data_IF_639534716317
#
_entry.id   IF_639534716317
#
_cell.length_a   1.000
_cell.length_b   1.000
_cell.length_c   1.000
_cell.angle_alpha   90.00
_cell.angle_beta   90.00
_cell.angle_gamma   90.00
#
_symmetry.space_group_name_H-M   'P 1'
#
loop_
_entity.id
_entity.type
_entity.pdbx_description
1 polymer ?
#
# COMPACT_ATOMS: atom_id res chain seq x y z
N UNK A 1 60.70 7.63 91.43
CA UNK A 1 59.80 7.70 90.35
C UNK A 1 59.80 8.54 89.50
N UNK A 2 59.58 9.92 89.69
CA UNK A 2 59.83 11.39 89.39
C UNK A 2 60.86 11.33 88.35
N UNK A 3 61.96 10.89 88.66
CA UNK A 3 63.17 11.17 88.21
C UNK A 3 63.23 9.86 87.38
N UNK A 4 62.43 8.82 87.20
CA UNK A 4 62.60 8.33 85.54
C UNK A 4 62.17 8.28 85.04
N UNK A 5 60.87 9.09 85.01
CA UNK A 5 59.95 10.20 84.06
C UNK A 5 60.11 11.59 83.36
N UNK A 6 61.05 11.90 83.96
CA UNK A 6 61.61 13.18 83.61
C UNK A 6 63.06 12.52 82.30
N UNK A 7 63.26 11.83 82.99
CA UNK A 7 64.95 11.19 82.20
C UNK A 7 64.38 10.42 81.17
N UNK A 8 63.55 9.68 81.29
CA UNK A 8 62.59 9.13 79.87
C UNK A 8 61.80 10.42 78.90
N UNK A 9 61.24 11.62 79.53
CA UNK A 9 61.06 12.33 78.71
C UNK A 9 61.91 13.19 78.33
N UNK A 10 62.91 13.42 78.69
CA UNK A 10 64.46 14.09 78.49
C UNK A 10 65.11 12.85 76.60
N UNK A 11 65.39 11.79 77.31
CA UNK A 11 65.72 11.12 75.97
C UNK A 11 64.83 11.12 74.94
N UNK A 12 63.57 10.90 74.97
CA UNK A 12 62.23 11.13 73.78
C UNK A 12 63.01 12.41 73.04
N UNK A 13 62.44 13.35 73.85
CA UNK A 13 62.88 14.87 73.07
C UNK A 13 64.21 15.04 72.49
N UNK A 14 65.14 14.60 72.80
CA UNK A 14 66.51 14.39 72.34
C UNK A 14 66.18 13.75 70.86
N UNK A 15 65.71 12.74 70.80
CA UNK A 15 65.42 12.03 69.99
C UNK A 15 64.55 12.13 69.04
N UNK A 16 63.93 13.02 69.55
CA UNK A 16 62.98 13.93 68.32
C UNK A 16 63.61 15.03 67.56
N UNK A 17 64.53 15.82 68.12
CA UNK A 17 65.19 16.79 67.67
C UNK A 17 65.97 15.97 66.50
N UNK A 18 66.70 15.07 67.06
CA UNK A 18 68.06 14.90 65.69
C UNK A 18 66.84 13.89 64.93
N UNK A 19 65.60 13.39 64.79
CA UNK A 19 64.98 13.35 64.04
C UNK A 19 64.20 14.44 62.97
N UNK A 20 63.76 15.36 63.76
CA UNK A 20 63.27 16.76 62.92
C UNK A 20 64.57 17.41 62.10
N UNK A 21 65.44 17.73 62.52
CA UNK A 21 66.92 18.32 61.58
C UNK A 21 67.92 17.31 60.80
N UNK A 22 67.23 16.14 60.49
CA UNK A 22 67.81 15.26 59.21
C UNK A 22 66.60 15.59 58.34
N UNK A 23 65.50 16.20 58.16
CA UNK A 23 64.00 16.15 57.46
C UNK A 23 64.76 17.29 56.34
N UNK A 24 64.34 16.83 54.63
CA UNK A 24 64.80 17.83 54.04
C UNK A 24 64.04 19.20 54.14
N UNK A 25 64.76 20.17 53.74
CA UNK A 25 64.37 21.77 54.18
C UNK A 25 62.71 21.60 53.49
N UNK A 26 62.34 20.88 52.14
CA UNK A 26 61.86 20.97 51.17
C UNK A 26 60.54 20.43 52.15
N UNK A 27 60.29 19.68 52.57
CA UNK A 27 59.33 18.65 53.60
C UNK A 27 59.00 19.37 55.41
N UNK A 28 59.78 20.66 55.72
CA UNK A 28 59.81 20.66 56.82
C UNK A 28 58.42 21.26 57.10
N UNK A 29 57.60 20.85 57.85
CA UNK A 29 55.98 21.53 58.34
C UNK A 29 56.22 22.91 59.46
N UNK A 30 54.98 23.43 59.68
CA UNK A 30 54.99 24.76 60.70
C UNK A 30 55.22 23.72 62.05
N UNK A 31 54.52 22.60 62.21
CA UNK A 31 54.58 21.99 63.26
C UNK A 31 56.12 21.60 63.83
N UNK A 32 56.75 21.08 62.83
CA UNK A 32 58.57 20.31 62.90
C UNK A 32 58.85 21.85 63.64
N UNK A 33 59.24 23.17 62.85
CA UNK A 33 59.49 24.37 63.46
C UNK A 33 59.28 24.77 64.76
N UNK A 34 58.17 23.94 65.42
CA UNK A 34 57.89 24.44 66.96
C UNK A 34 58.29 23.38 67.27
N UNK A 35 58.22 22.29 66.97
CA UNK A 35 59.06 21.20 68.24
C UNK A 35 60.47 21.56 67.85
N UNK A 36 61.22 22.39 66.97
CA UNK A 36 62.92 22.62 67.35
C UNK A 36 62.76 23.85 68.21
N UNK A 37 62.02 24.83 68.03
CA UNK A 37 61.90 25.73 68.51
C UNK A 37 62.01 25.39 69.77
N UNK A 38 61.12 24.16 70.73
CA UNK A 38 60.71 24.02 72.11
C UNK A 38 61.88 23.55 72.81
N UNK A 39 62.84 22.50 71.38
CA UNK A 39 63.74 21.96 71.86
C UNK A 39 64.76 22.74 72.02
N UNK A 40 65.14 23.66 71.17
CA UNK A 40 66.32 25.19 71.62
C UNK A 40 65.91 25.93 72.58
N UNK A 41 64.69 25.95 73.15
CA UNK A 41 63.64 26.72 73.95
C UNK A 41 64.47 26.05 75.67
N UNK A 42 64.74 24.49 75.39
CA UNK A 42 64.51 24.10 76.45
C UNK A 42 66.43 23.91 77.19
N UNK A 43 67.15 24.09 75.75
CA UNK A 43 68.96 24.07 75.95
C UNK A 43 69.28 25.51 76.37
N UNK A 44 68.35 26.50 75.63
CA UNK A 44 68.81 28.14 76.25
C UNK A 44 68.67 27.99 77.71
N UNK A 45 67.72 27.27 78.49
CA UNK A 45 67.05 27.25 79.73
C UNK A 45 67.98 26.58 80.59
N UNK A 46 68.55 25.61 80.24
CA UNK A 46 70.03 25.04 80.87
C UNK A 46 71.04 25.91 80.79
N UNK A 47 71.20 26.73 79.87
CA UNK A 47 72.39 27.82 79.74
C UNK A 47 72.23 29.17 80.85
N UNK A 48 70.77 29.19 80.69
CA UNK A 48 70.29 30.50 81.28
C UNK A 48 70.84 30.06 82.74
N UNK A 49 70.57 28.94 83.31
CA UNK A 49 70.56 28.05 84.74
C UNK A 49 71.78 28.18 85.28
N UNK A 50 72.54 27.91 84.34
CA UNK A 50 74.27 27.67 84.48
C UNK A 50 75.42 28.72 84.36
N UNK A 51 75.07 29.88 83.66
CA UNK A 51 76.12 30.86 83.03
C UNK A 51 75.24 32.37 83.48
N UNK A 52 74.11 32.58 83.99
CA UNK A 52 73.20 33.53 84.19
C UNK A 52 72.36 34.18 82.92
N UNK A 53 71.33 34.51 82.71
CA UNK A 53 70.86 35.76 81.89
C UNK A 53 71.35 36.32 81.02
N UNK A 54 72.67 37.37 81.35
CA UNK A 54 73.65 37.66 80.91
C UNK A 54 73.96 37.31 79.73
N UNK A 55 74.42 36.14 79.33
CA UNK A 55 75.36 35.26 78.66
C UNK A 55 74.53 35.08 77.19
N UNK A 56 72.76 35.04 77.31
CA UNK A 56 72.35 34.65 76.37
C UNK A 56 71.00 35.79 75.88
N UNK A 57 71.08 36.63 76.96
CA UNK A 57 69.77 38.25 76.38
C UNK A 57 70.20 38.65 74.83
N UNK A 58 71.54 38.61 74.75
CA UNK A 58 71.30 39.00 73.32
C UNK A 58 71.41 38.03 71.72
N UNK A 59 71.38 36.55 72.58
CA UNK A 59 71.04 35.74 71.49
C UNK A 59 69.58 35.31 70.83
N UNK A 60 69.10 35.24 72.34
CA UNK A 60 67.93 34.73 72.17
C UNK A 60 67.07 35.32 71.03
N UNK A 61 67.21 36.82 70.99
CA UNK A 61 66.28 37.07 69.96
C UNK A 61 66.78 37.23 68.42
N UNK A 62 67.71 36.34 68.29
CA UNK A 62 68.52 36.02 66.70
C UNK A 62 67.80 34.71 66.53
N UNK A 63 67.90 33.76 67.53
CA UNK A 63 67.28 32.55 67.51
C UNK A 63 66.00 32.51 67.13
N UNK A 64 65.06 33.79 67.59
CA UNK A 64 63.43 33.85 67.86
C UNK A 64 63.20 34.10 66.28
N UNK A 65 64.73 35.46 65.95
CA UNK A 65 63.98 35.52 64.34
C UNK A 65 64.77 34.46 63.07
N UNK A 66 65.43 33.69 63.59
CA UNK A 66 65.90 32.66 62.57
C UNK A 66 64.82 31.73 62.57
N UNK A 67 63.66 30.84 63.77
CA UNK A 67 62.83 30.44 63.84
C UNK A 67 61.65 31.12 63.55
N UNK A 68 61.33 32.23 62.93
CA UNK A 68 60.33 32.68 62.23
C UNK A 68 60.75 33.07 60.77
N UNK A 69 62.00 32.99 60.78
CA UNK A 69 62.51 32.95 58.85
C UNK A 69 61.67 31.62 58.30
N UNK A 70 62.22 30.65 59.05
CA UNK A 70 61.96 29.21 59.12
C UNK A 70 60.72 28.73 58.96
N UNK A 71 59.79 29.51 59.83
CA UNK A 71 58.02 29.33 60.04
C UNK A 71 57.53 29.86 58.74
N UNK A 72 57.99 30.73 58.33
CA UNK A 72 57.63 31.49 57.06
C UNK A 72 58.15 30.52 55.96
N UNK A 73 59.27 30.07 55.61
CA UNK A 73 60.03 29.26 54.44
C UNK A 73 58.48 28.07 54.47
N UNK A 74 58.50 27.42 55.83
CA UNK A 74 57.52 26.07 56.40
C UNK A 74 56.21 26.17 55.41
N UNK A 75 55.54 27.47 55.85
CA UNK A 75 54.13 27.72 55.59
C UNK A 75 54.01 28.07 54.41
N UNK A 76 55.05 28.55 53.40
CA UNK A 76 55.44 28.80 51.83
C UNK A 76 55.25 27.35 51.27
N UNK A 77 56.14 26.87 51.61
CA UNK A 77 56.10 25.63 51.22
C UNK A 77 55.10 24.66 51.50
N UNK A 78 54.02 24.58 52.52
CA UNK A 78 52.96 23.53 52.52
C UNK A 78 52.10 24.27 51.22
N UNK A 79 51.99 25.78 51.47
CA UNK A 79 51.15 26.09 50.28
C UNK A 79 51.70 26.03 49.04
N UNK A 80 53.12 25.46 48.44
CA UNK A 80 52.92 25.48 46.90
C UNK A 80 52.89 24.12 47.08
N UNK A 81 53.54 22.82 47.86
CA UNK A 81 52.80 21.66 47.63
C UNK A 81 51.32 21.42 47.47
N UNK A 82 50.64 21.89 48.17
CA UNK A 82 48.89 21.93 48.44
C UNK A 82 48.59 21.94 47.47
N UNK A 83 49.01 23.34 46.06
CA UNK A 83 48.82 23.55 44.91
C UNK A 83 49.28 22.70 43.76
N UNK A 84 50.55 22.00 44.16
CA UNK A 84 51.08 21.02 43.19
C UNK A 84 50.13 19.99 43.44
N UNK A 85 49.52 19.32 44.49
CA UNK A 85 48.66 18.37 44.66
C UNK A 85 47.37 18.68 43.55
N UNK A 86 46.96 19.92 43.96
CA UNK A 86 45.52 20.11 43.34
C UNK A 86 45.54 20.18 42.10
N UNK A 87 46.99 20.57 41.12
CA UNK A 87 47.41 20.52 39.79
C UNK A 87 47.56 19.67 39.61
N UNK A 88 47.58 18.38 39.91
CA UNK A 88 47.92 16.78 40.16
C UNK A 88 46.57 16.24 39.67
N UNK A 89 45.94 16.31 40.73
CA UNK A 89 43.77 16.12 40.88
C UNK A 89 43.54 17.12 39.70
N UNK A 90 43.97 17.77 39.01
CA UNK A 90 43.43 18.57 38.16
C UNK A 90 43.50 17.53 36.77
N UNK A 91 44.65 17.67 36.32
CA UNK A 91 45.40 16.87 35.42
C UNK A 91 44.46 15.34 35.67
N UNK A 92 44.80 14.78 36.48
CA UNK A 92 44.26 13.55 36.43
C UNK A 92 42.84 13.48 35.64
N UNK A 93 41.93 14.52 36.43
CA UNK A 93 40.46 14.84 35.86
C UNK A 93 40.18 15.13 34.82
N UNK A 94 41.32 15.72 34.03
CA UNK A 94 41.31 16.49 32.98
C UNK A 94 41.39 15.23 32.16
N UNK A 95 42.66 14.58 32.42
CA UNK A 95 42.77 12.97 31.44
C UNK A 95 41.65 12.04 31.18
N UNK A 96 41.56 11.70 32.71
CA UNK A 96 40.16 11.04 32.52
C UNK A 96 38.75 11.34 31.64
N UNK A 97 38.07 12.89 31.50
CA UNK A 97 37.27 13.35 31.23
C UNK A 97 37.90 13.68 29.60
N UNK A 98 38.80 13.65 29.49
CA UNK A 98 39.73 13.05 27.94
C UNK A 98 39.39 11.86 27.06
N UNK A 99 39.77 11.41 27.91
CA UNK A 99 39.44 9.81 27.58
C UNK A 99 38.22 9.15 27.12
N UNK A 100 37.08 9.78 28.35
CA UNK A 100 35.61 9.54 28.38
C UNK A 100 35.13 10.27 27.03
N UNK A 101 35.93 11.32 26.94
CA UNK A 101 35.14 11.86 25.51
C UNK A 101 35.52 11.39 23.93
N UNK A 102 36.48 11.01 23.99
CA UNK A 102 37.37 9.74 22.95
C UNK A 102 36.35 8.36 23.09
N UNK A 103 36.10 7.97 24.12
CA UNK A 103 35.04 6.80 23.96
C UNK A 103 33.76 7.31 23.26
N UNK A 104 33.28 8.34 23.89
CA UNK A 104 31.78 8.69 23.37
C UNK A 104 31.80 9.33 22.16
N UNK A 105 32.71 9.73 21.52
CA UNK A 105 32.85 9.61 19.87
C UNK A 105 33.25 8.53 19.27
N UNK A 106 33.80 7.67 19.75
CA UNK A 106 33.50 6.05 19.42
C UNK A 106 32.34 5.56 18.87
N UNK A 107 31.85 5.56 20.56
CA UNK A 107 30.45 4.83 20.94
C UNK A 107 29.00 5.34 19.33
N UNK A 108 29.07 7.01 19.63
CA UNK A 108 28.15 7.69 18.59
C UNK A 108 28.97 7.20 17.27
N UNK A 109 30.09 6.97 16.77
CA UNK A 109 30.56 6.84 15.13
C UNK A 109 30.26 4.98 14.82
N UNK A 110 29.96 4.38 16.03
CA UNK A 110 29.64 3.01 15.75
C UNK A 110 28.20 2.77 15.70
N UNK A 111 27.27 3.95 16.94
CA UNK A 111 25.88 4.32 16.58
C UNK A 111 25.56 4.74 15.18
N UNK A 112 26.51 5.47 14.77
CA UNK A 112 25.33 6.24 13.67
C UNK A 112 26.05 5.06 12.45
N UNK A 113 26.73 4.24 12.33
CA UNK A 113 27.06 2.81 10.91
C UNK A 113 25.70 2.57 11.58
N UNK A 114 25.57 1.98 12.34
CA UNK A 114 24.45 0.86 12.68
C UNK A 114 22.75 1.64 12.18
N UNK A 115 22.76 2.84 12.93
CA UNK A 115 21.47 3.60 12.28
C UNK A 115 21.63 3.35 10.77
N UNK A 116 22.78 3.77 10.28
CA UNK A 116 22.69 4.05 8.57
C UNK A 116 22.39 2.57 8.04
N UNK A 117 22.99 1.36 8.55
CA UNK A 117 22.42 0.11 7.90
C UNK A 117 20.95 0.07 7.44
N UNK A 118 19.98 0.08 8.76
CA UNK A 118 18.92 0.30 8.91
C UNK A 118 18.15 1.42 8.00
N UNK A 119 18.91 2.22 7.72
CA UNK A 119 18.28 3.64 7.14
C UNK A 119 18.87 2.78 5.43
N UNK A 120 19.59 2.58 4.98
CA UNK A 120 19.24 1.75 3.73
C UNK A 120 18.77 0.53 3.41
N UNK A 121 18.64 -0.19 4.43
CA UNK A 121 17.95 -1.80 4.02
C UNK A 121 15.95 -1.03 4.12
N UNK A 122 15.73 -0.18 4.77
CA UNK A 122 14.08 0.75 4.78
C UNK A 122 14.42 1.46 3.64
N UNK A 123 15.43 2.02 3.01
CA UNK A 123 15.32 2.83 1.19
C UNK A 123 15.56 1.83 0.34
N UNK A 124 15.71 0.72 0.45
CA UNK A 124 16.12 -0.43 -0.50
C UNK A 124 14.38 -0.98 -0.57
N UNK A 125 13.84 -1.42 0.61
CA UNK A 125 12.35 -1.37 0.66
C UNK A 125 11.07 -0.97 0.39
N UNK A 126 11.27 0.46 0.53
CA UNK A 126 10.48 1.57 -0.24
C UNK A 126 10.68 1.51 -1.78
N UNK A 127 12.08 1.11 -2.04
CA UNK A 127 12.22 1.45 -3.91
C UNK A 127 11.77 0.14 -4.40
N UNK A 128 11.93 -1.12 -3.74
CA UNK A 128 11.41 -2.33 -4.24
C UNK A 128 9.77 -2.31 -4.27
N UNK A 129 9.32 -1.87 -3.58
CA UNK A 129 7.16 -1.20 -3.55
C UNK A 129 7.54 -0.42 -4.77
N UNK A 130 8.11 0.74 -4.86
CA UNK A 130 7.72 1.67 -5.84
C UNK A 130 8.32 1.11 -7.17
N UNK A 131 8.97 0.04 -7.23
CA UNK A 131 9.05 -0.51 -8.58
C UNK A 131 7.93 -1.72 -8.90
N UNK A 132 7.57 -2.06 -7.35
CA UNK A 132 6.12 -3.14 -7.53
C UNK A 132 5.31 -1.82 -8.16
N UNK A 133 4.79 -0.78 -7.51
CA UNK A 133 3.98 -0.04 -7.87
C UNK A 133 4.13 0.69 -9.17
N UNK A 134 4.90 1.13 -9.77
CA UNK A 134 4.91 1.01 -11.36
C UNK A 134 5.23 0.21 -12.08
N UNK A 135 5.40 -1.42 -12.00
CA UNK A 135 5.05 -2.13 -12.75
C UNK A 135 3.25 -2.43 -12.55
N UNK A 136 2.60 -2.41 -11.61
CA UNK A 136 1.33 -2.96 -11.59
C UNK A 136 0.70 -1.93 -12.09
N UNK A 137 0.91 -0.41 -12.02
CA UNK A 137 0.33 0.61 -12.73
C UNK A 137 0.68 0.02 -14.46
N UNK A 138 1.65 0.34 -14.75
CA UNK A 138 1.73 -0.08 -16.38
C UNK A 138 1.12 -1.40 -17.02
N UNK A 139 1.09 -2.84 -16.15
CA UNK A 139 0.07 -3.96 -16.83
C UNK A 139 -0.95 -3.63 -16.54
N UNK A 140 -1.77 -2.22 -15.70
CA UNK A 140 -3.09 -2.27 -15.72
C UNK A 140 -3.47 -1.19 -16.90
N UNK A 141 -2.87 -0.16 -17.10
CA UNK A 141 -2.73 0.59 -17.97
C UNK A 141 -2.72 0.20 -19.77
N UNK A 142 -1.91 -1.25 -19.86
CA UNK A 142 -2.10 -1.57 -20.74
C UNK A 142 -3.54 -3.17 -20.72
N UNK A 143 -3.64 -3.37 -19.92
CA UNK A 143 -4.98 -4.01 -19.30
C UNK A 143 -6.17 -3.01 -20.09
N UNK A 144 -6.07 -1.74 -19.59
CA UNK A 144 -7.08 -0.97 -19.66
C UNK A 144 -6.83 -0.40 -21.28
N UNK A 145 -6.05 -0.67 -21.97
CA UNK A 145 -5.93 0.01 -23.51
C UNK A 145 -6.25 -1.37 -24.48
N UNK A 146 -6.40 -2.25 -24.09
CA UNK A 146 -6.31 -4.00 -24.46
C UNK A 146 -8.22 -4.16 -24.73
N UNK A 147 -8.53 -3.76 -23.60
CA UNK A 147 -9.89 -3.84 -23.17
C UNK A 147 -10.64 -2.55 -24.15
N UNK A 148 -10.37 -1.70 -24.21
CA UNK A 148 -10.28 -0.28 -25.14
C UNK A 148 -10.56 -0.72 -26.69
N UNK A 149 -9.50 -1.46 -27.52
CA UNK A 149 -9.30 -1.81 -28.39
C UNK A 149 -10.50 -2.90 -28.61
N UNK A 150 -10.28 -4.50 -27.92
CA UNK A 150 -11.53 -5.44 -27.70
C UNK A 150 -13.23 -4.84 -27.88
N UNK A 151 -13.19 -3.08 -27.05
CA UNK A 151 -14.48 -2.90 -27.20
C UNK A 151 -14.71 -2.46 -28.33
N UNK A 152 -13.86 -1.54 -29.12
CA UNK A 152 -14.16 -0.86 -30.07
C UNK A 152 -14.14 -1.58 -31.45
N UNK A 153 -13.44 -3.22 -31.12
CA UNK A 153 -13.50 -4.28 -32.55
C UNK A 153 -14.96 -4.82 -32.56
N UNK A 154 -15.73 -5.40 -31.22
CA UNK A 154 -16.68 -5.40 -30.94
C UNK A 154 -18.18 -4.47 -31.13
N UNK A 155 -17.54 -3.31 -31.13
CA UNK A 155 -18.62 -2.29 -31.70
C UNK A 155 -18.68 -2.09 -33.05
N UNK A 156 -17.56 -1.92 -34.06
CA UNK A 156 -17.57 -2.26 -34.65
C UNK A 156 -18.09 -3.29 -36.27
N UNK A 157 -18.04 -4.23 -35.22
CA UNK A 157 -18.43 -5.99 -35.62
C UNK A 157 -20.11 -5.64 -34.98
N UNK A 158 -20.45 -5.08 -34.25
CA UNK A 158 -22.06 -5.11 -34.41
C UNK A 158 -22.55 -4.15 -35.37
N UNK A 159 -21.63 -3.01 -35.56
CA UNK A 159 -22.44 -1.94 -36.70
C UNK A 159 -22.65 -2.66 -38.42
N UNK A 160 -21.63 -3.71 -38.29
CA UNK A 160 -21.09 -4.11 -39.66
C UNK A 160 -22.48 -5.16 -40.05
N UNK A 161 -22.71 -5.93 -38.57
CA UNK A 161 -23.99 -6.95 -38.46
C UNK A 161 -25.47 -6.08 -38.44
N UNK A 162 -25.44 -4.91 -37.96
CA UNK A 162 -26.71 -4.35 -37.87
C UNK A 162 -27.09 -3.86 -39.17
N UNK A 163 -25.63 -3.24 -40.42
CA UNK A 163 -26.14 -3.26 -41.31
C UNK A 163 -26.41 -4.36 -42.38
N UNK A 164 -25.61 -4.76 -42.50
CA UNK A 164 -26.09 -6.26 -43.40
C UNK A 164 -27.43 -7.01 -42.99
N UNK A 165 -27.66 -6.84 -41.61
CA UNK A 165 -29.32 -6.96 -40.48
C UNK A 165 -30.31 -6.13 -41.98
N UNK A 166 -30.19 -4.75 -41.80
CA UNK A 166 -30.99 -4.19 -42.16
C UNK A 166 -30.88 -4.07 -44.11
N UNK A 167 -29.88 -3.88 -44.58
CA UNK A 167 -29.47 -5.01 -45.97
C UNK A 167 -30.82 -5.62 -46.18
N UNK A 168 -30.67 -7.18 -45.57
CA UNK A 168 -31.59 -8.52 -45.85
C UNK A 168 -32.53 -7.93 -45.51
N UNK A 169 -33.07 -7.11 -44.02
CA UNK A 169 -34.47 -6.79 -44.60
C UNK A 169 -34.90 -5.75 -45.29
N UNK A 170 -34.49 -5.20 -46.19
CA UNK A 170 -34.88 -4.80 -46.95
C UNK A 170 -35.15 -5.41 -48.66
N UNK A 171 -34.24 -6.02 -49.20
CA UNK A 171 -34.09 -7.63 -49.48
C UNK A 171 -35.62 -8.08 -49.64
N UNK A 172 -36.06 -8.97 -48.38
CA UNK A 172 -37.11 -9.45 -48.02
C UNK A 172 -38.21 -8.60 -48.08
N UNK A 173 -38.78 -7.09 -48.02
CA UNK A 173 -39.16 -6.32 -48.19
C UNK A 173 -39.39 -6.12 -49.68
N UNK A 174 -38.71 -5.96 -50.18
CA UNK A 174 -38.41 -5.66 -52.04
C UNK A 174 -39.34 -7.04 -52.73
N UNK A 175 -38.76 -8.24 -52.00
CA UNK A 175 -39.27 -9.45 -52.39
C UNK A 175 -40.50 -9.49 -51.97
N UNK A 176 -41.09 -9.19 -50.97
CA UNK A 176 -42.34 -9.36 -50.36
C UNK A 176 -43.44 -8.33 -51.22
N UNK A 177 -42.94 -7.45 -51.42
CA UNK A 177 -43.93 -6.10 -52.12
C UNK A 177 -43.73 -7.42 -53.66
N UNK A 178 -42.44 -7.63 -54.10
CA UNK A 178 -42.76 -8.22 -55.67
C UNK A 178 -43.83 -9.45 -55.95
N UNK A 179 -43.79 -10.11 -54.63
CA UNK A 179 -44.96 -11.11 -54.50
C UNK A 179 -45.96 -11.07 -54.20
N UNK A 180 -46.23 -9.90 -53.39
CA UNK A 180 -47.26 -9.50 -52.84
C UNK A 180 -48.50 -8.76 -54.41
N UNK A 181 -47.65 -8.07 -55.32
CA UNK A 181 -48.07 -7.67 -56.30
C UNK A 181 -48.46 -8.44 -57.31
N UNK A 182 -47.56 -9.70 -57.81
CA UNK A 182 -47.97 -11.20 -58.47
C UNK A 182 -49.45 -11.87 -58.16
N UNK A 183 -49.61 -11.47 -56.75
CA UNK A 183 -50.36 -12.45 -55.63
C UNK A 183 -52.23 -11.71 -55.97
N UNK A 184 -51.74 -9.85 -56.22
CA UNK A 184 -52.88 -9.21 -56.55
C UNK A 184 -53.44 -9.10 -57.87
N UNK A 185 -52.52 -9.40 -58.59
CA UNK A 185 -52.76 -9.97 -60.04
C UNK A 185 -53.30 -10.91 -60.60
N UNK A 186 -52.47 -11.87 -59.78
CA UNK A 186 -53.64 -13.02 -59.84
C UNK A 186 -54.82 -13.90 -59.59
N UNK A 187 -54.82 -12.47 -58.53
CA UNK A 187 -56.48 -12.62 -57.37
C UNK A 187 -57.68 -11.56 -58.61
N UNK A 188 -56.71 -10.32 -59.23
CA UNK A 188 -57.83 -9.88 -60.28
C UNK A 188 -58.00 -10.76 -61.40
N UNK A 189 -56.69 -11.95 -62.10
CA UNK A 189 -57.56 -12.39 -62.93
C UNK A 189 -58.56 -13.22 -62.26
N UNK A 190 -58.28 -14.35 -61.50
CA UNK A 190 -59.36 -15.31 -61.15
C UNK A 190 -60.88 -14.42 -61.17
N UNK A 191 -60.94 -12.94 -60.44
CA UNK A 191 -62.30 -12.84 -60.41
C UNK A 191 -62.83 -12.23 -61.62
N UNK A 192 -62.09 -11.45 -62.42
CA UNK A 192 -62.07 -11.91 -64.03
C UNK A 192 -62.93 -12.93 -64.86
N UNK A 193 -62.28 -14.37 -64.26
CA UNK A 193 -62.42 -15.47 -64.69
C UNK A 193 -63.68 -16.32 -64.68
N UNK A 194 -63.85 -15.26 -63.05
CA UNK A 194 -65.16 -16.02 -62.12
C UNK A 194 -66.21 -15.37 -62.88
N UNK A 195 -66.00 -13.95 -63.33
CA UNK A 195 -67.17 -13.45 -64.50
C UNK A 195 -67.66 -13.30 -65.36
N UNK A 196 -66.82 -14.00 -65.98
CA UNK A 196 -66.66 -14.39 -67.20
C UNK A 196 -67.17 -15.66 -67.73
N UNK A 197 -67.10 -16.34 -66.49
CA UNK A 197 -68.01 -17.92 -66.46
C UNK A 197 -69.26 -17.82 -65.99
N UNK A 198 -69.09 -16.95 -65.08
CA UNK A 198 -70.59 -16.31 -64.49
C UNK A 198 -71.82 -16.29 -65.64
N UNK A 199 -71.19 -15.65 -66.50
CA UNK A 199 -71.64 -14.70 -67.70
C UNK A 199 -72.15 -15.65 -68.66
N UNK A 200 -71.24 -16.87 -69.16
CA UNK A 200 -70.94 -17.87 -69.92
C UNK A 200 -72.22 -18.90 -69.34
N UNK A 201 -72.29 -19.17 -68.31
CA UNK A 201 -72.92 -19.77 -67.70
C UNK A 201 -74.48 -19.56 -67.47
N UNK A 202 -74.50 -18.06 -67.40
CA UNK A 202 -76.08 -17.45 -67.75
C UNK A 202 -76.28 -17.59 -69.14
N UNK A 203 -75.51 -17.26 -70.39
CA UNK A 203 -75.35 -17.74 -71.84
C UNK A 203 -75.86 -19.36 -71.98
N UNK A 204 -75.41 -20.06 -71.10
CA UNK A 204 -75.86 -21.50 -71.61
C UNK A 204 -77.12 -21.96 -71.20
N UNK A 205 -77.61 -21.55 -69.91
CA UNK A 205 -78.83 -21.42 -69.11
C UNK A 205 -79.60 -20.69 -69.88
N UNK A 206 -79.59 -19.74 -70.81
CA UNK A 206 -80.37 -19.34 -71.87
C UNK A 206 -80.77 -20.19 -73.03
N UNK A 207 -79.74 -20.43 -73.52
CA UNK A 207 -80.15 -21.59 -74.52
C UNK A 207 -80.44 -22.42 -73.92
N UNK A 208 -79.88 -23.48 -72.70
CA UNK A 208 -80.66 -24.66 -72.54
C UNK A 208 -82.10 -24.92 -72.28
N UNK A 209 -81.99 -23.60 -71.34
CA UNK A 209 -83.91 -23.49 -70.72
C UNK A 209 -85.01 -23.64 -71.85
N UNK A 210 -84.66 -22.66 -72.99
CA UNK A 210 -85.87 -23.09 -74.19
C UNK A 210 -85.53 -24.63 -75.04
N UNK A 211 -84.29 -24.82 -75.19
CA UNK A 211 -84.37 -26.33 -75.87
C UNK A 211 -84.86 -27.67 -75.14
N UNK A 212 -84.73 -27.47 -73.66
CA UNK A 212 -85.26 -28.35 -72.45
C UNK A 212 -86.43 -28.47 -73.00
N UNK A 213 -87.48 -27.09 -72.48
CA UNK A 213 -88.86 -27.24 -73.44
C UNK A 213 -89.59 -27.08 -74.61
N UNK A 214 -88.61 -27.00 -75.69
CA UNK A 214 -88.64 -27.24 -77.05
C UNK A 214 -89.00 -28.94 -76.98
N UNK A 215 -87.66 -29.72 -75.93
CA UNK A 215 -87.83 -31.01 -76.41
C UNK A 215 -88.91 -32.08 -75.87
N UNK A 216 -89.67 -31.42 -74.55
CA UNK A 216 -89.90 -31.91 -73.94
C UNK A 216 -91.12 -31.52 -74.45
N UNK A 217 -92.00 -30.12 -75.16
CA UNK A 217 -93.14 -30.26 -75.83
C UNK A 217 -92.96 -31.01 -77.03
N UNK A 218 -91.83 -31.42 -77.83
CA UNK A 218 -91.49 -32.54 -79.05
C UNK A 218 -92.07 -33.87 -78.15
N UNK A 219 -91.19 -33.86 -76.98
CA UNK A 219 -92.55 -35.62 -76.21
C UNK A 219 -93.20 -35.65 -75.99
N UNK A 220 -94.25 -34.61 -75.63
CA UNK A 220 -95.50 -34.33 -75.34
C UNK A 220 -96.38 -34.81 -76.46
N UNK A 221 -96.02 -33.78 -77.27
CA UNK A 221 -96.47 -33.88 -78.88
C UNK A 221 -96.53 -35.59 -79.56
N UNK A 222 -95.00 -36.34 -79.52
CA UNK A 222 -94.88 -37.16 -79.72
C UNK A 222 -96.09 -38.21 -78.96
N UNK A 223 -96.21 -38.33 -77.79
CA UNK A 223 -96.76 -38.72 -76.85
C UNK A 223 -98.60 -39.05 -77.25
N UNK A 224 -98.70 -37.69 -77.32
CA UNK A 224 -100.32 -37.07 -78.30
C UNK A 224 -100.37 -38.35 -79.20
N UNK A 225 -99.92 -37.65 -80.25
CA UNK A 225 -100.31 -38.30 -81.75
C UNK A 225 -99.92 -40.06 -81.29
N UNK A 226 -99.22 -40.61 -80.18
CA UNK A 226 -99.35 -42.02 -80.02
C UNK A 226 -100.38 -42.26 -79.72
N UNK A 227 -100.65 -42.09 -79.14
CA UNK A 227 -102.18 -42.02 -78.57
C UNK A 227 -103.66 -41.92 -79.26
N UNK A 228 -103.47 -41.02 -80.76
CA UNK A 228 -104.35 -40.88 -80.88
C UNK A 228 -104.43 -41.70 -82.22
N UNK A 229 -103.09 -42.40 -82.72
CA UNK A 229 -102.75 -43.15 -83.42
C UNK A 229 -103.03 -44.99 -82.97
N UNK A 230 -102.83 -44.48 -81.69
CA UNK A 230 -103.55 -45.85 -81.13
C UNK A 230 -105.00 -45.92 -80.99
N UNK A 231 -105.98 -44.87 -81.04
CA UNK A 231 -106.98 -45.10 -80.46
C UNK A 231 -107.85 -44.89 -82.03
N UNK A 232 -106.78 -44.29 -83.16
CA UNK A 232 -107.77 -44.30 -84.29
C UNK A 232 -107.37 -45.91 -84.83
N UNK A 233 -106.21 -46.32 -84.41
CA UNK A 233 -105.87 -48.62 -84.69
C UNK A 233 -107.33 -49.08 -83.77
N UNK A 234 -107.52 -48.79 -82.52
CA UNK A 234 -108.90 -49.43 -81.59
C UNK A 234 -110.06 -49.51 -82.52
N UNK A 235 -110.51 -48.11 -82.93
CA UNK A 235 -111.31 -48.13 -83.89
C UNK A 235 -112.06 -48.34 -85.22
N UNK A 236 -110.81 -48.75 -85.89
CA UNK A 236 -110.43 -49.26 -87.45
C UNK A 236 -110.20 -50.60 -87.47
N UNK A 237 -110.22 -51.56 -86.21
CA UNK A 237 -110.14 -52.76 -85.89
C UNK A 237 -110.84 -53.32 -84.76
N UNK A 238 -111.74 -53.23 -84.06
CA UNK A 238 -111.89 -53.86 -82.91
C UNK A 238 -111.59 -55.82 -82.74
N UNK A 239 -110.71 -55.89 -82.02
CA UNK A 239 -110.30 -57.57 -81.81
C UNK A 239 -109.32 -58.34 -82.48
N UNK A 240 -108.35 -57.56 -82.45
CA UNK A 240 -106.65 -58.38 -82.65
C UNK A 240 -106.29 -58.23 -81.01
N UNK A 241 -105.99 -58.85 -80.59
CA UNK A 241 -105.31 -59.37 -79.40
C UNK A 241 -103.86 -58.95 -79.43
N UNK A 242 -103.79 -58.34 -78.21
CA UNK A 242 -102.97 -58.99 -77.43
C UNK A 242 -101.23 -59.22 -78.11
N UNK A 243 -100.28 -58.54 -77.08
CA UNK A 243 -99.04 -59.34 -77.26
C UNK A 243 -97.45 -58.45 -77.84
N UNK A 244 -97.18 -57.53 -78.16
CA UNK A 244 -95.66 -57.57 -78.23
C UNK A 244 -95.13 -56.26 -77.50
N UNK A 245 -94.33 -56.30 -76.33
CA UNK A 245 -93.13 -55.91 -75.50
C UNK A 245 -92.61 -54.83 -76.62
N UNK A 246 -92.14 -53.82 -76.01
CA UNK A 246 -90.36 -53.70 -75.91
C UNK A 246 -90.10 -52.48 -74.97
N UNK A 247 -89.52 -52.26 -74.12
CA UNK A 247 -89.18 -51.19 -73.04
C UNK A 247 -87.89 -50.81 -74.06
N UNK A 248 -87.05 -49.72 -74.13
CA UNK A 248 -86.35 -49.05 -72.38
C UNK A 248 -87.29 -47.75 -72.20
#
# INVERSE_FOLDING_TARGET
>A
MRERVEQKDAEAREKIMESTLEKPVASLTVDDVYDVAKAIGAEVEKLIDSFGKEAVVGLVPKIVRVLELLESFAARSQSCTSKEEELLKAYETFQAQQQQQQQKKKKKAVKEADDDSVSKETRQDLQQKEDGWHRRSKELEAQVLQLQEQNQELMDQLRISTSQEDRAQRQEREVMLKLKAVVDKQRDEIRAKTLELSSLSKEVEAVRIPFMFCCTGALRAMRACSVHTHSDLEKMCPGLKSVCFFHP
#
